data_IF_170280367809
#
_entry.id   IF_170280367809
#
_cell.length_a   1.000
_cell.length_b   1.000
_cell.length_c   1.000
_cell.angle_alpha   90.00
_cell.angle_beta   90.00
_cell.angle_gamma   90.00
#
_symmetry.space_group_name_H-M   'P 1'
#
loop_
_entity.id
_entity.type
_entity.pdbx_description
1 polymer ?
#
# COMPACT_ATOMS: atom_id res chain seq x y z
N UNK A 1 22.74 8.69 6.34
CA UNK A 1 22.34 7.61 7.34
C UNK A 1 23.41 6.93 7.80
N UNK A 2 23.55 5.63 9.04
CA UNK A 2 24.53 5.14 9.12
C UNK A 2 23.55 3.52 8.56
N UNK A 3 24.06 3.00 7.82
CA UNK A 3 24.03 1.65 7.30
C UNK A 3 23.23 0.78 8.22
N UNK A 4 22.40 -0.21 7.88
CA UNK A 4 21.04 -0.74 8.67
C UNK A 4 20.30 0.06 10.02
N UNK A 5 20.28 1.36 9.85
CA UNK A 5 19.83 2.16 11.04
C UNK A 5 18.73 2.28 11.20
N UNK A 6 17.75 2.35 9.49
CA UNK A 6 16.51 2.21 9.68
C UNK A 6 15.66 1.10 10.11
N UNK A 7 16.59 0.34 10.19
CA UNK A 7 15.58 -1.68 10.90
C UNK A 7 15.75 -0.97 12.67
N UNK A 8 16.53 -0.81 13.05
CA UNK A 8 16.54 -0.30 14.86
C UNK A 8 15.44 0.79 14.67
N UNK A 9 15.59 1.51 13.93
CA UNK A 9 14.12 2.77 13.82
C UNK A 9 13.08 1.67 13.92
N UNK A 10 12.55 1.18 13.17
CA UNK A 10 11.02 0.23 13.10
C UNK A 10 10.69 -0.17 14.35
N UNK A 11 12.07 -1.20 14.55
CA UNK A 11 11.87 -1.95 15.83
C UNK A 11 11.67 -1.14 17.18
N UNK A 12 12.36 -0.22 17.26
CA UNK A 12 12.08 1.00 18.33
C UNK A 12 10.91 1.71 18.47
N UNK A 13 10.45 2.08 17.13
CA UNK A 13 9.39 2.49 16.85
C UNK A 13 7.95 1.55 17.23
N UNK A 14 8.08 -0.09 16.56
CA UNK A 14 7.02 -0.77 17.44
C UNK A 14 6.99 -1.15 18.95
N UNK A 15 8.19 -0.98 19.87
CA UNK A 15 8.16 -1.29 20.87
C UNK A 15 7.71 0.28 21.67
N UNK A 16 8.10 1.71 21.31
CA UNK A 16 7.73 2.93 21.58
C UNK A 16 6.30 2.90 21.69
N UNK A 17 5.21 2.53 20.77
CA UNK A 17 4.06 2.18 20.19
C UNK A 17 3.14 1.24 21.29
N UNK A 18 3.71 0.38 21.08
CA UNK A 18 3.36 -0.43 22.11
C UNK A 18 2.92 -0.23 23.38
N UNK A 19 4.31 0.37 24.48
CA UNK A 19 4.19 1.12 25.35
C UNK A 19 3.68 1.93 25.64
N UNK A 20 3.50 3.22 25.07
CA UNK A 20 2.51 3.99 25.18
C UNK A 20 1.07 3.81 24.77
N UNK A 21 0.90 2.22 23.73
CA UNK A 21 -0.54 2.78 23.70
C UNK A 21 -0.91 1.07 23.99
N UNK A 22 -1.01 0.49 25.72
CA UNK A 22 -1.15 -0.95 25.72
C UNK A 22 -2.27 -1.33 25.32
N UNK A 23 -2.20 -2.60 25.23
CA UNK A 23 -3.39 -2.96 24.33
C UNK A 23 -3.89 -2.64 23.52
N UNK A 24 -3.60 -1.68 22.69
CA UNK A 24 -3.63 -1.17 21.17
C UNK A 24 -2.65 -1.19 20.42
N UNK A 25 -2.75 -1.99 19.54
CA UNK A 25 -1.89 -2.22 18.15
C UNK A 25 -1.94 -1.58 17.19
N UNK A 26 -0.62 -0.34 16.72
CA UNK A 26 -0.75 0.49 15.88
C UNK A 26 -0.22 0.43 15.15
N UNK A 27 -0.42 0.77 13.35
CA UNK A 27 0.08 0.87 12.98
C UNK A 27 1.01 1.05 12.58
N UNK A 28 2.24 0.22 11.81
CA UNK A 28 3.51 0.65 11.40
C UNK A 28 3.57 0.65 10.14
N UNK A 29 3.53 1.82 8.68
CA UNK A 29 3.51 1.05 7.39
C UNK A 29 4.72 1.80 6.45
N UNK A 30 4.99 1.43 5.67
CA UNK A 30 6.21 1.95 4.81
C UNK A 30 5.87 2.45 3.46
N UNK A 31 5.83 3.24 2.84
CA UNK A 31 6.39 3.47 1.21
C UNK A 31 7.52 2.95 0.40
N UNK A 32 7.80 1.54 -0.39
CA UNK A 32 8.63 1.22 -0.13
C UNK A 32 9.73 1.35 -0.93
N UNK A 33 10.50 2.59 -0.73
CA UNK A 33 11.61 2.91 -1.04
C UNK A 33 12.64 3.74 -0.20
N UNK A 34 13.57 3.79 -0.97
CA UNK A 34 14.84 4.12 -0.51
C UNK A 34 15.11 2.96 0.96
N UNK A 35 15.45 3.30 2.11
CA UNK A 35 15.87 2.48 3.24
C UNK A 35 14.54 1.16 3.50
N UNK A 36 13.45 1.92 3.08
CA UNK A 36 12.06 1.08 3.42
C UNK A 36 12.82 -0.46 2.43
N UNK A 37 13.53 0.25 1.13
CA UNK A 37 13.60 -1.44 0.61
C UNK A 37 14.41 -2.46 1.28
N UNK A 38 15.38 -2.10 1.76
CA UNK A 38 16.56 -2.91 2.96
C UNK A 38 15.89 -3.43 4.09
N UNK A 39 14.58 -3.48 4.23
CA UNK A 39 14.30 -4.14 6.12
C UNK A 39 14.85 -5.47 5.83
N UNK A 40 14.89 -5.46 7.01
CA UNK A 40 15.66 -7.10 7.55
C UNK A 40 13.83 -7.78 7.94
N UNK A 41 14.14 -9.28 7.79
CA UNK A 41 12.73 -9.98 8.31
C UNK A 41 12.47 -9.56 9.35
N UNK A 42 13.44 -9.17 10.45
CA UNK A 42 12.62 -8.33 11.96
C UNK A 42 12.02 -7.43 12.05
N UNK A 43 12.49 -6.19 10.71
CA UNK A 43 12.00 -5.38 11.05
C UNK A 43 10.92 -5.08 10.06
N UNK A 44 10.30 -5.96 9.03
CA UNK A 44 9.13 -6.23 8.19
C UNK A 44 8.10 -6.87 9.52
N UNK A 45 8.82 -7.87 10.47
CA UNK A 45 7.98 -8.41 11.34
C UNK A 45 7.22 -7.31 12.58
N UNK A 46 7.83 -6.02 12.92
CA UNK A 46 7.54 -4.95 13.36
C UNK A 46 6.53 -4.15 12.36
N UNK A 47 6.45 -4.32 11.30
CA UNK A 47 5.49 -3.45 10.50
C UNK A 47 3.99 -4.60 10.10
N UNK A 48 2.94 -3.18 9.54
CA UNK A 48 1.51 -4.22 9.28
C UNK A 48 1.78 -4.28 7.93
N UNK A 49 1.87 -3.05 6.81
CA UNK A 49 1.96 -2.72 5.72
C UNK A 49 2.72 -2.38 4.75
N UNK A 50 3.21 -3.08 3.45
CA UNK A 50 3.76 -1.53 2.75
C UNK A 50 2.70 -1.75 1.40
N UNK A 51 3.76 -0.43 0.71
CA UNK A 51 3.36 0.04 -0.40
C UNK A 51 3.92 -0.41 -1.51
N UNK A 52 3.33 -0.52 -2.61
CA UNK A 52 4.89 -0.27 -3.98
C UNK A 52 4.86 0.88 -4.25
N UNK A 53 5.99 1.62 -4.88
CA UNK A 53 6.52 2.79 -5.58
C UNK A 53 6.20 2.84 -6.85
N UNK A 54 5.65 4.37 -7.18
CA UNK A 54 4.99 5.17 -8.05
C UNK A 54 3.37 4.98 -8.43
N UNK A 55 2.90 6.01 -8.86
CA UNK A 55 1.32 6.42 -8.73
C UNK A 55 0.95 6.22 -10.19
N UNK A 56 0.18 5.20 -10.34
CA UNK A 56 -0.05 4.82 -12.11
C UNK A 56 -1.21 3.98 -12.13
N UNK A 57 -2.18 4.17 -12.85
CA UNK A 57 -3.79 3.23 -13.33
C UNK A 57 -3.45 1.63 -13.49
N UNK A 58 -1.87 1.68 -14.40
CA UNK A 58 -1.98 0.28 -14.39
C UNK A 58 -0.70 -0.83 -13.41
N UNK A 59 -0.01 0.26 -12.49
CA UNK A 59 1.13 0.21 -11.61
C UNK A 59 0.42 -1.31 -10.87
N UNK A 60 1.39 -2.13 -11.16
CA UNK A 60 1.34 -3.61 -10.22
C UNK A 60 2.70 -4.50 -9.74
N UNK A 61 2.78 -4.10 -8.83
CA UNK A 61 4.43 -4.89 -8.17
C UNK A 61 4.18 -5.81 -6.98
N UNK A 62 4.31 -7.15 -7.31
CA UNK A 62 4.65 -7.72 -5.85
C UNK A 62 5.76 -7.38 -5.19
N UNK A 63 5.60 -7.90 -4.29
CA UNK A 63 6.52 -7.76 -2.86
C UNK A 63 7.53 -8.70 -3.14
N UNK A 64 8.79 -8.18 -2.73
CA UNK A 64 10.18 -8.90 -2.51
C UNK A 64 10.21 -9.59 -1.13
N UNK A 65 10.81 -10.43 -1.14
CA UNK A 65 10.78 -11.30 0.38
C UNK A 65 12.22 -9.78 1.00
N UNK A 66 11.61 -9.60 2.53
CA UNK A 66 10.79 -10.20 3.32
C UNK A 66 8.94 -10.28 3.28
N UNK A 67 9.01 -9.21 2.53
CA UNK A 67 7.28 -8.34 2.39
C UNK A 67 6.06 -10.16 1.99
N UNK A 68 5.26 -9.76 2.18
CA UNK A 68 4.07 -11.34 1.85
C UNK A 68 3.58 -10.33 1.11
N UNK A 69 2.41 -11.26 0.39
CA UNK A 69 1.26 -10.53 -0.56
C UNK A 69 -0.02 -9.89 0.77
N UNK A 70 -0.14 -10.39 1.97
CA UNK A 70 -1.07 -10.35 3.30
C UNK A 70 -0.80 -8.98 3.84
N UNK A 71 0.24 -8.00 3.09
CA UNK A 71 1.43 -7.19 4.00
C UNK A 71 0.73 -6.24 3.03
N UNK A 72 1.15 -6.14 1.88
CA UNK A 72 1.15 -5.57 1.00
C UNK A 72 -0.02 -5.20 -0.18
N UNK A 73 0.65 -3.71 -0.83
CA UNK A 73 -0.08 -3.00 -1.57
C UNK A 73 0.77 -3.37 -3.02
N UNK A 74 0.10 -3.99 -3.63
CA UNK A 74 0.58 -4.18 -5.13
C UNK A 74 -0.01 -2.38 -6.08
N UNK A 75 -0.64 -2.61 -5.79
CA UNK A 75 -1.11 -0.94 -7.10
C UNK A 75 -1.14 -0.11 -5.66
N UNK A 76 -1.45 1.26 -6.37
CA UNK A 76 -1.58 2.93 -5.69
C UNK A 76 -1.68 3.54 -6.95
N UNK A 77 -2.96 3.93 -7.07
CA UNK A 77 -3.10 4.51 -8.15
C UNK A 77 -3.29 6.35 -7.40
N UNK A 78 -2.67 7.14 -8.75
CA UNK A 78 -3.21 8.47 -8.35
C UNK A 78 -3.77 9.24 -8.53
N UNK A 79 -5.08 9.40 -7.15
CA UNK A 79 -6.63 9.60 -7.10
C UNK A 79 -6.93 11.26 -7.93
N UNK A 80 -5.77 11.92 -7.80
CA UNK A 80 -5.51 13.20 -8.28
C UNK A 80 -5.64 13.53 -9.75
N UNK A 81 -6.56 12.41 -10.45
CA UNK A 81 -6.35 12.16 -11.90
C UNK A 81 -7.31 12.25 -12.67
N UNK A 82 -7.75 12.93 -13.94
CA UNK A 82 -8.89 12.59 -14.16
C UNK A 82 -8.91 11.58 -15.57
N UNK A 83 -9.62 10.17 -15.25
CA UNK A 83 -9.29 9.31 -15.65
C UNK A 83 -10.24 8.73 -17.30
N UNK A 84 -9.44 8.80 -18.55
CA UNK A 84 -10.33 7.85 -19.16
C UNK A 84 -11.05 6.40 -18.96
N UNK A 85 -11.40 5.97 -19.70
CA UNK A 85 -11.74 4.68 -19.62
C UNK A 85 -11.20 3.35 -19.66
N UNK A 86 -9.85 3.70 -20.12
CA UNK A 86 -8.58 2.94 -20.39
C UNK A 86 -7.97 2.76 -18.96
N UNK A 87 -7.86 4.00 -18.38
CA UNK A 87 -7.58 3.99 -16.79
C UNK A 87 -8.40 3.12 -16.02
N UNK A 88 -9.73 3.79 -16.36
CA UNK A 88 -10.42 3.10 -15.44
C UNK A 88 -10.41 1.71 -15.31
N UNK A 89 -10.83 0.89 -16.52
CA UNK A 89 -10.67 -0.30 -16.58
C UNK A 89 -8.78 -1.06 -16.26
N UNK A 90 -8.02 -0.09 -16.50
CA UNK A 90 -6.69 -1.13 -15.77
C UNK A 90 -6.40 -1.28 -14.01
N UNK A 91 -7.23 0.10 -13.35
CA UNK A 91 -7.78 0.02 -12.29
C UNK A 91 -8.34 -0.94 -11.81
N UNK A 92 -9.59 -1.18 -12.32
CA UNK A 92 -10.27 -2.41 -11.98
C UNK A 92 -9.45 -4.05 -12.05
N UNK A 93 -8.74 -3.67 -13.05
CA UNK A 93 -8.00 -4.91 -13.36
C UNK A 93 -7.09 -5.22 -12.48
N UNK A 94 -6.44 -4.21 -11.63
CA UNK A 94 -5.38 -4.64 -10.96
C UNK A 94 -5.90 -4.52 -9.76
N UNK A 95 -6.76 -4.09 -9.05
CA UNK A 95 -7.40 -4.80 -8.25
C UNK A 95 -8.25 -5.74 -8.33
N UNK A 96 -8.80 -6.82 -9.03
CA UNK A 96 -8.88 -7.44 -9.00
C UNK A 96 -7.91 -8.76 -9.36
N UNK A 97 -6.69 -8.28 -9.50
CA UNK A 97 -5.56 -8.78 -9.69
C UNK A 97 -5.12 -8.96 -7.73
N UNK A 98 -4.77 -7.99 -7.41
CA UNK A 98 -4.29 -8.15 -5.94
C UNK A 98 -5.48 -9.03 -4.82
N UNK A 99 -6.84 -8.81 -5.14
CA UNK A 99 -7.37 -9.59 -4.38
C UNK A 99 -7.39 -11.23 -4.76
N UNK A 100 -6.98 -11.36 -5.76
CA UNK A 100 -6.77 -13.36 -6.56
C UNK A 100 -5.80 -13.33 -5.75
N UNK A 101 -4.50 -12.34 -6.02
CA UNK A 101 -2.77 -13.13 -5.32
C UNK A 101 -3.22 -12.66 -3.90
N UNK A 102 -3.96 -12.10 -3.19
CA UNK A 102 -4.12 -12.45 -1.57
C UNK A 102 -3.54 -10.78 -0.86
N UNK A 103 -3.02 -9.70 -1.81
CA UNK A 103 -2.81 -8.84 -1.31
C UNK A 103 -3.06 -7.73 0.03
N UNK A 104 -2.93 -7.59 0.86
CA UNK A 104 -3.66 -7.23 2.08
C UNK A 104 -4.20 -5.72 2.01
N UNK A 105 -3.62 -4.83 0.95
CA UNK A 105 -4.26 -3.47 0.93
C UNK A 105 -4.43 -3.27 -0.53
N UNK A 106 -5.13 -1.94 -0.78
CA UNK A 106 -5.06 -0.87 -1.90
C UNK A 106 -5.20 0.20 -1.39
N UNK A 107 -3.79 0.90 -1.88
CA UNK A 107 -3.32 2.33 -1.41
C UNK A 107 -3.61 3.34 -2.17
N UNK A 108 -4.39 4.13 -2.33
CA UNK A 108 -4.62 5.67 -3.10
C UNK A 108 -4.04 6.68 -3.20
N UNK A 109 -3.13 7.47 -3.99
CA UNK A 109 -1.90 8.53 -3.44
C UNK A 109 -2.90 10.25 -4.11
N UNK A 110 -2.56 10.78 -3.14
CA UNK A 110 -3.56 12.50 -3.74
C UNK A 110 -5.05 12.54 -3.98
N UNK A 111 -5.68 11.99 -3.25
CA UNK A 111 -7.30 11.75 -3.00
C UNK A 111 -7.48 13.52 -2.97
N UNK A 112 -8.88 14.24 -3.41
CA UNK A 112 -8.99 15.35 -3.46
C UNK A 112 -10.58 15.07 -2.95
N UNK A 113 -11.15 16.49 -2.50
CA UNK A 113 -12.02 16.92 -2.85
C UNK A 113 -12.77 17.04 -4.06
N UNK A 114 -14.14 16.34 -4.05
CA UNK A 114 -14.59 16.29 -5.10
C UNK A 114 -14.63 17.40 -6.05
N UNK A 115 -14.63 18.45 -5.43
CA UNK A 115 -14.83 19.77 -5.92
C UNK A 115 -13.54 19.98 -6.77
N UNK A 116 -12.08 19.75 -6.15
CA UNK A 116 -10.92 19.87 -6.98
C UNK A 116 -10.43 19.04 -8.16
N UNK A 117 -10.78 17.45 -7.50
CA UNK A 117 -11.10 16.05 -8.08
C UNK A 117 -11.90 15.27 -7.90
N UNK A 118 -12.75 15.08 -8.97
CA UNK A 118 -13.83 13.74 -8.25
C UNK A 118 -12.90 12.16 -8.12
N UNK A 119 -12.43 11.59 -6.84
CA UNK A 119 -11.96 10.60 -7.28
C UNK A 119 -13.30 9.08 -7.11
N UNK A 120 -14.46 9.74 -7.15
CA UNK A 120 -15.41 8.74 -7.32
C UNK A 120 -15.26 7.63 -8.34
N UNK A 121 -14.95 7.74 -9.69
CA UNK A 121 -15.13 6.82 -10.44
C UNK A 121 -13.32 5.85 -10.30
N UNK A 122 -12.55 5.99 -9.90
CA UNK A 122 -11.11 5.07 -9.43
C UNK A 122 -11.91 4.24 -8.06
N UNK A 123 -12.46 4.94 -7.39
CA UNK A 123 -13.04 4.19 -6.30
C UNK A 123 -14.05 2.97 -6.49
N UNK A 124 -15.00 3.96 -7.38
CA UNK A 124 -15.72 2.42 -7.69
C UNK A 124 -15.02 1.58 -8.40
N UNK A 125 -14.18 1.61 -9.58
CA UNK A 125 -13.21 0.84 -10.20
C UNK A 125 -12.47 -0.29 -9.15
N UNK A 126 -11.82 0.19 -8.40
CA UNK A 126 -11.25 -0.48 -6.76
C UNK A 126 -12.58 -1.33 -6.73
N UNK A 127 -13.55 -1.04 -6.09
CA UNK A 127 -14.29 -1.77 -5.78
C UNK A 127 -15.04 -2.90 -6.74
N UNK A 128 -15.01 -2.49 -7.89
CA UNK A 128 -15.25 -3.60 -8.55
C UNK A 128 -14.69 -4.34 -8.81
N UNK A 129 -13.42 -4.61 -8.74
CA UNK A 129 -11.81 -5.19 -8.64
C UNK A 129 -12.09 -6.34 -7.30
N UNK A 130 -12.11 -5.59 -6.03
CA UNK A 130 -11.72 -6.50 -4.73
C UNK A 130 -13.19 -6.93 -4.81
N UNK A 131 -14.86 -6.28 -4.36
CA UNK A 131 -15.96 -7.30 -4.75
C UNK A 131 -16.33 -7.90 -5.73
N UNK A 132 -15.88 -7.88 -7.03
CA UNK A 132 -16.70 -9.31 -8.02
C UNK A 132 -16.38 -10.63 -7.46
N UNK A 133 -17.32 -11.18 -7.41
CA UNK A 133 -17.45 -12.52 -7.28
C UNK A 133 -17.11 -13.74 -8.26
N UNK A 134 -16.47 -14.17 -8.45
CA UNK A 134 -16.27 -15.03 -9.22
C UNK A 134 -16.70 -16.45 -9.00
#
# INVERSE_FOLDING_TARGET
MVSGSFNGFVTKLRTKLDVRFHGKHKLVTAYHYNDAWNLSATAVADMDFAWTVGFDPNLYTSPSSPWINAEWSAQMPNMNQTYNAIYLNQIKNRSAQSKNDGMGAIAGYDMRVHTERDPLPALQKIGEGVLAIR
#
